data_IF_201783086748
#
_entry.id   IF_201783086748
#
_cell.length_a   1.000
_cell.length_b   1.000
_cell.length_c   1.000
_cell.angle_alpha   90.00
_cell.angle_beta   90.00
_cell.angle_gamma   90.00
#
_symmetry.space_group_name_H-M   'P 1'
#
loop_
_entity.id
_entity.type
_entity.pdbx_description
1 polymer ?
#
# COMPACT_ATOMS: atom_id res chain seq x y z
N UNK A 1 12.96 -23.66 3.90
CA UNK A 1 12.05 -23.25 3.71
C UNK A 1 12.31 -21.48 3.50
N UNK A 2 12.77 -20.99 2.31
CA UNK A 2 12.99 -19.13 2.58
C UNK A 2 11.76 -18.52 2.29
N UNK A 3 10.89 -18.05 3.58
CA UNK A 3 9.73 -17.39 3.34
C UNK A 3 10.21 -15.88 2.26
N UNK A 4 9.43 -15.53 1.15
CA UNK A 4 9.80 -14.74 0.44
C UNK A 4 8.87 -14.11 0.87
N UNK A 5 9.41 -13.18 1.73
CA UNK A 5 9.16 -12.32 1.92
C UNK A 5 8.74 -10.67 1.22
N UNK A 6 9.33 -11.15 0.32
CA UNK A 6 9.04 -9.97 -0.91
C UNK A 6 7.20 -9.83 -1.08
N UNK A 7 6.78 -10.74 -0.51
CA UNK A 7 5.36 -10.77 -1.12
C UNK A 7 4.11 -9.75 -0.39
N UNK A 8 4.96 -9.15 0.30
CA UNK A 8 3.97 -8.87 1.80
C UNK A 8 4.85 -6.90 1.90
N UNK A 9 3.41 -6.60 2.28
CA UNK A 9 3.84 -5.21 3.22
C UNK A 9 3.55 -5.12 4.51
N UNK A 10 4.63 -4.63 5.36
CA UNK A 10 4.63 -4.83 6.39
C UNK A 10 4.20 -3.13 7.31
N UNK A 11 3.34 -2.87 8.00
CA UNK A 11 2.98 -2.07 8.38
C UNK A 11 3.45 -1.56 9.88
N UNK A 12 3.77 -0.75 10.71
CA UNK A 12 4.60 -0.45 11.95
C UNK A 12 3.02 -1.43 12.75
N UNK A 13 1.76 -1.19 12.83
CA UNK A 13 1.27 -1.94 13.56
C UNK A 13 1.29 -3.72 13.71
N UNK A 14 2.38 -4.02 12.86
CA UNK A 14 2.53 -5.73 12.65
C UNK A 14 1.32 -6.13 11.87
N UNK A 15 0.87 -5.66 11.22
CA UNK A 15 -0.68 -6.06 9.83
C UNK A 15 0.70 -6.42 8.18
N UNK A 16 0.33 -7.36 7.86
CA UNK A 16 0.90 -8.04 6.65
C UNK A 16 -0.31 -7.98 5.71
N UNK A 17 0.21 -7.03 4.86
CA UNK A 17 -0.53 -6.93 3.68
C UNK A 17 -0.86 -8.08 2.30
N UNK A 18 -1.72 -8.61 1.41
CA UNK A 18 -1.14 -9.87 0.93
C UNK A 18 -1.78 -9.25 -0.42
N UNK A 19 -2.64 -8.42 -0.50
CA UNK A 19 -3.71 -8.09 -1.61
C UNK A 19 -3.68 -6.24 -1.74
N UNK A 20 -4.42 -6.02 -2.70
CA UNK A 20 -5.08 -4.48 -3.15
C UNK A 20 -6.16 -4.71 -1.93
N UNK A 21 -7.04 -5.58 -1.64
CA UNK A 21 -8.11 -5.71 -0.72
C UNK A 21 -7.73 -5.39 0.79
N UNK A 22 -6.32 -6.32 1.09
CA UNK A 22 -5.87 -6.03 2.37
C UNK A 22 -5.21 -4.00 2.62
N UNK A 23 -4.74 -3.99 1.23
CA UNK A 23 -4.03 -2.31 1.13
C UNK A 23 -5.34 -1.70 1.63
N UNK A 24 -6.98 -1.64 0.94
CA UNK A 24 -7.41 -0.93 0.26
C UNK A 24 -8.41 -0.57 2.57
N UNK A 25 -8.42 -2.06 3.23
CA UNK A 25 -9.09 -2.35 4.53
C UNK A 25 -7.86 -1.51 5.53
N UNK A 26 -6.67 -1.67 5.37
CA UNK A 26 -5.63 -1.18 6.28
C UNK A 26 -5.40 0.92 5.75
N UNK A 27 -5.66 1.07 4.74
CA UNK A 27 -5.46 2.83 4.82
C UNK A 27 -6.94 2.96 5.38
N UNK A 28 -7.88 2.44 5.24
CA UNK A 28 -9.40 2.95 6.04
C UNK A 28 -9.38 3.42 7.79
N UNK A 29 -8.59 2.49 7.99
CA UNK A 29 -8.29 2.46 9.17
C UNK A 29 -6.96 3.19 10.01
N UNK A 30 -6.40 3.20 8.88
CA UNK A 30 -5.04 4.10 9.45
C UNK A 30 -4.75 5.32 9.51
N UNK A 31 -3.74 5.61 10.70
CA UNK A 31 -3.91 7.04 11.16
C UNK A 31 -3.20 7.26 9.98
N UNK A 32 -3.46 9.03 10.01
CA UNK A 32 -2.62 9.87 9.28
C UNK A 32 -0.96 10.32 8.97
N UNK A 33 -0.66 10.07 10.13
CA UNK A 33 0.82 9.80 10.72
C UNK A 33 1.65 8.92 10.20
N UNK A 34 0.85 7.45 10.08
CA UNK A 34 1.93 6.34 9.48
C UNK A 34 1.43 6.17 8.24
N UNK A 35 -0.09 7.46 7.40
CA UNK A 35 0.15 6.84 5.79
C UNK A 35 1.06 7.62 5.38
N UNK A 36 1.10 8.69 6.03
CA UNK A 36 2.06 10.16 5.43
C UNK A 36 3.51 9.05 5.23
N UNK A 37 3.89 8.91 6.59
CA UNK A 37 5.43 8.04 6.23
C UNK A 37 5.64 7.15 5.28
N UNK A 38 4.65 6.49 4.91
CA UNK A 38 4.47 5.46 3.84
C UNK A 38 4.63 5.80 2.81
N UNK A 39 3.45 7.14 2.29
CA UNK A 39 3.10 7.70 1.40
C UNK A 39 4.32 8.53 0.41
N UNK A 40 4.99 9.45 1.96
CA UNK A 40 6.15 9.80 1.35
C UNK A 40 7.44 9.48 1.08
N UNK A 41 7.48 8.08 1.01
CA UNK A 41 8.79 6.83 0.71
C UNK A 41 8.19 6.55 -0.84
N UNK A 42 7.06 6.73 -1.31
CA UNK A 42 6.25 5.83 -2.24
C UNK A 42 5.97 4.43 -2.07
N UNK A 43 6.39 4.35 -0.65
CA UNK A 43 5.88 2.66 -0.33
C UNK A 43 4.93 1.47 -0.76
N UNK A 44 3.88 2.45 -1.06
CA UNK A 44 2.55 1.54 -1.08
C UNK A 44 2.85 1.49 -2.80
N UNK A 45 3.06 2.37 -3.53
CA UNK A 45 3.32 2.46 -5.57
C UNK A 45 4.30 1.73 -5.16
N UNK A 46 5.40 1.63 -4.66
CA UNK A 46 6.52 0.27 -4.68
C UNK A 46 6.12 -1.16 -5.01
N UNK A 47 5.70 -1.05 -3.79
CA UNK A 47 4.94 -2.63 -3.40
C UNK A 47 3.75 -2.83 -4.41
N UNK A 48 2.73 -2.42 -4.73
CA UNK A 48 2.01 -1.87 -5.92
C UNK A 48 2.55 -2.26 -6.83
N UNK A 49 3.74 -1.71 -7.30
CA UNK A 49 4.16 -2.00 -8.99
C UNK A 49 5.25 -3.01 -9.04
N UNK A 50 6.04 -3.49 -7.89
CA UNK A 50 7.21 -4.53 -8.10
C UNK A 50 6.48 -5.97 -7.64
N UNK A 51 5.69 -5.75 -6.22
CA UNK A 51 5.08 -7.17 -6.09
C UNK A 51 3.15 -7.51 -6.34
N UNK A 52 2.98 -6.88 -6.57
CA UNK A 52 1.58 -6.95 -7.68
C UNK A 52 1.10 -6.68 -8.80
N UNK A 53 2.77 -6.33 -9.74
CA UNK A 53 2.62 -5.84 -11.10
C UNK A 53 1.06 -5.11 -11.47
N UNK A 54 0.78 -4.40 -10.97
CA UNK A 54 -0.10 -3.24 -10.92
C UNK A 54 0.84 -2.22 -11.18
N UNK A 55 1.33 -1.52 -12.21
CA UNK A 55 1.97 -0.59 -12.33
C UNK A 55 1.17 0.66 -12.79
N UNK A 56 0.17 0.70 -13.39
CA UNK A 56 -0.53 1.84 -13.77
C UNK A 56 -1.59 2.12 -12.01
N UNK A 57 -2.12 1.20 -11.48
CA UNK A 57 -2.35 1.84 -10.21
C UNK A 57 -1.52 2.43 -9.18
N UNK A 58 -0.29 1.20 -9.60
CA UNK A 58 0.93 2.35 -8.72
C UNK A 58 1.17 3.91 -9.26
N UNK A 59 1.32 4.03 -9.99
CA UNK A 59 1.22 5.50 -10.94
C UNK A 59 0.42 6.32 -10.17
N UNK A 60 -1.14 5.94 -9.66
CA UNK A 60 -2.44 6.48 -9.41
C UNK A 60 -1.92 6.79 -7.89
N UNK A 61 -1.53 6.22 -6.90
CA UNK A 61 -1.30 6.33 -5.70
C UNK A 61 -0.20 6.89 -5.19
N UNK A 62 0.81 6.65 -5.93
CA UNK A 62 2.00 7.68 -6.03
C UNK A 62 2.15 9.01 -5.63
N UNK A 63 2.88 9.89 -4.74
CA UNK A 63 1.92 10.88 -4.27
C UNK A 63 0.68 11.52 -4.07
N UNK A 64 0.01 10.26 -3.72
CA UNK A 64 -1.76 10.53 -3.27
C UNK A 64 -1.61 10.86 -1.80
N UNK A 65 -2.54 11.86 -1.65
CA UNK A 65 -3.47 11.26 -0.12
C UNK A 65 -4.20 10.18 -0.26
N UNK A 66 -4.63 10.14 1.18
CA UNK A 66 -4.99 8.60 1.56
C UNK A 66 -6.49 9.01 1.32
N UNK A 67 -7.50 9.85 0.67
CA UNK A 67 -8.26 9.31 0.64
C UNK A 67 -8.60 9.69 -1.45
N UNK A 68 -7.38 9.45 -2.09
CA UNK A 68 -7.27 10.16 -3.47
C UNK A 68 -7.11 8.35 -3.66
N UNK A 69 -5.99 7.71 -2.46
CA UNK A 69 -5.53 6.49 -2.40
C UNK A 69 -6.60 5.47 -2.23
N UNK A 70 -7.36 5.90 -1.87
CA UNK A 70 -8.55 5.07 -1.07
C UNK A 70 -9.86 5.19 -2.43
N UNK A 71 -9.81 6.16 -3.35
CA UNK A 71 -10.61 6.37 -4.66
C UNK A 71 -9.83 5.50 -5.54
N UNK A 72 -8.52 5.64 -5.88
CA UNK A 72 -7.83 4.59 -6.63
C UNK A 72 -8.07 2.92 -6.43
N UNK A 73 -7.87 2.82 -4.67
CA UNK A 73 -8.67 1.28 -4.82
C UNK A 73 -9.74 0.65 -4.74
N UNK A 74 -10.84 1.26 -4.93
CA UNK A 74 -11.95 1.34 -5.10
C UNK A 74 -12.81 0.82 -6.28
N UNK A 75 -12.06 1.26 -7.38
CA UNK A 75 -12.24 0.99 -9.01
C UNK A 75 -11.75 -0.16 -8.97
#
# INVERSE_FOLDING_TARGET
>A
MIKDSSKYFYICDGKVLKSLGDLKKALASMPDDVYNYHASRDDFAKWVAGVLNKKALAKKISGANKQQALQALGK
#
